data_IF_224525447088
#
_entry.id   IF_224525447088
#
_cell.length_a   1.000
_cell.length_b   1.000
_cell.length_c   1.000
_cell.angle_alpha   90.00
_cell.angle_beta   90.00
_cell.angle_gamma   90.00
#
_symmetry.space_group_name_H-M   'P 1'
#
loop_
_entity.id
_entity.type
_entity.pdbx_description
1 polymer ?
#
# COMPACT_ATOMS: atom_id res chain seq x y z
N UNK A 1 37.08 -4.10 8.77
CA UNK A 1 35.72 -2.67 9.48
C UNK A 1 35.16 -2.84 10.61
N UNK A 2 34.39 -4.05 10.28
CA UNK A 2 32.91 -3.76 11.44
C UNK A 2 34.14 -4.61 12.42
N UNK A 3 34.86 -5.06 12.86
CA UNK A 3 35.80 -5.83 14.27
C UNK A 3 36.67 -5.30 14.46
N UNK A 4 37.18 -3.98 13.38
CA UNK A 4 38.34 -3.42 13.86
C UNK A 4 37.43 -2.13 14.76
N UNK A 5 36.60 -1.65 14.79
CA UNK A 5 35.93 -0.86 15.86
C UNK A 5 35.46 -1.26 16.64
N UNK A 6 35.25 -2.40 16.79
CA UNK A 6 34.95 -3.13 18.67
C UNK A 6 35.64 -3.43 18.90
N UNK A 7 37.01 -3.02 18.87
CA UNK A 7 38.70 -3.47 19.29
C UNK A 7 38.45 -5.12 19.85
N UNK A 8 38.12 -5.93 18.77
CA UNK A 8 38.53 -7.32 19.03
C UNK A 8 39.38 -7.94 18.40
N UNK A 9 40.18 -8.31 19.54
CA UNK A 9 41.37 -9.02 19.77
C UNK A 9 40.77 -10.27 19.03
N UNK A 10 41.91 -10.69 17.72
CA UNK A 10 41.94 -12.08 16.91
C UNK A 10 43.09 -12.76 17.57
N UNK A 11 42.96 -14.39 17.70
CA UNK A 11 43.90 -15.03 18.10
C UNK A 11 43.91 -16.12 17.56
N UNK A 12 44.90 -16.61 16.50
CA UNK A 12 45.51 -17.68 15.87
C UNK A 12 44.64 -19.38 16.69
N UNK A 13 44.13 -20.01 15.45
CA UNK A 13 43.86 -21.15 16.68
C UNK A 13 45.15 -21.80 16.15
N UNK A 14 45.81 -21.85 15.09
CA UNK A 14 46.87 -22.57 14.92
C UNK A 14 48.17 -21.55 15.08
N UNK A 15 49.64 -22.05 14.04
CA UNK A 15 50.63 -21.36 14.08
C UNK A 15 50.47 -19.80 13.60
N UNK A 16 49.68 -18.89 13.98
CA UNK A 16 49.65 -17.57 13.14
C UNK A 16 50.56 -17.42 12.11
N UNK A 17 50.44 -18.45 10.93
CA UNK A 17 50.83 -18.80 9.57
C UNK A 17 49.47 -18.95 8.70
N UNK A 18 48.33 -19.01 8.68
CA UNK A 18 47.53 -19.36 8.09
C UNK A 18 47.53 -19.23 6.46
N UNK A 19 47.19 -19.73 5.57
CA UNK A 19 46.87 -19.18 4.31
C UNK A 19 45.79 -18.69 4.01
N UNK A 20 45.97 -17.17 3.78
CA UNK A 20 44.87 -16.21 3.45
C UNK A 20 43.88 -16.44 1.99
N UNK A 21 43.85 -17.50 1.29
CA UNK A 21 43.04 -17.57 -0.19
C UNK A 21 41.66 -17.30 -0.37
N UNK A 22 40.86 -17.48 -1.12
CA UNK A 22 40.13 -16.66 -1.62
C UNK A 22 39.01 -18.03 -0.74
N UNK A 23 39.36 -19.02 -0.76
CA UNK A 23 38.31 -20.05 -0.35
C UNK A 23 38.74 -20.12 1.45
N UNK A 24 39.70 -19.98 1.70
CA UNK A 24 39.81 -20.09 3.22
C UNK A 24 40.23 -18.94 4.03
N UNK A 25 40.04 -17.75 3.42
CA UNK A 25 40.28 -16.58 4.51
C UNK A 25 39.58 -16.30 5.24
N UNK A 26 38.09 -16.91 5.52
CA UNK A 26 37.29 -16.88 6.60
C UNK A 26 37.49 -17.66 7.89
N UNK A 27 38.52 -18.91 7.83
CA UNK A 27 38.97 -19.68 8.90
C UNK A 27 39.84 -19.09 10.25
N UNK A 28 40.35 -18.36 9.66
CA UNK A 28 41.41 -17.52 10.87
C UNK A 28 41.01 -15.70 10.62
N UNK A 29 40.58 -15.38 11.58
CA UNK A 29 40.68 -13.31 11.65
C UNK A 29 41.32 -13.39 11.85
N UNK A 30 42.86 -13.54 12.71
CA UNK A 30 43.88 -13.22 13.32
C UNK A 30 45.19 -12.75 11.94
N UNK A 31 45.01 -14.17 11.08
CA UNK A 31 46.22 -13.99 9.81
C UNK A 31 45.32 -13.44 8.93
N UNK A 32 44.06 -12.91 8.99
CA UNK A 32 43.87 -12.28 7.71
C UNK A 32 43.63 -10.92 8.15
N UNK A 33 43.13 -10.48 9.18
CA UNK A 33 43.87 -9.19 9.61
C UNK A 33 45.21 -8.77 9.81
N UNK A 34 46.21 -9.69 10.23
CA UNK A 34 47.32 -9.44 10.06
C UNK A 34 48.21 -9.11 8.45
N UNK A 35 47.57 -9.93 7.93
CA UNK A 35 47.73 -9.28 6.10
C UNK A 35 47.07 -8.64 5.74
N UNK A 36 46.23 -8.01 5.92
CA UNK A 36 45.14 -7.06 5.67
C UNK A 36 46.48 -5.48 6.09
N UNK A 37 46.76 -5.85 7.26
CA UNK A 37 47.78 -4.57 7.72
C UNK A 37 48.73 -5.05 6.89
N UNK A 38 49.75 -6.13 6.50
CA UNK A 38 50.79 -6.14 6.10
C UNK A 38 51.04 -5.46 4.41
N UNK A 39 50.11 -5.55 4.10
CA UNK A 39 49.38 -4.81 2.13
C UNK A 39 49.07 -3.34 2.97
N UNK A 40 49.26 -2.76 3.86
CA UNK A 40 49.39 -1.50 4.29
C UNK A 40 47.76 -1.32 4.08
N UNK A 41 46.76 -1.61 4.80
CA UNK A 41 45.42 -1.28 5.38
C UNK A 41 45.69 -0.64 6.58
N UNK A 42 45.49 0.84 6.22
CA UNK A 42 45.27 2.01 7.67
C UNK A 42 43.82 1.60 8.97
N UNK A 43 44.31 1.30 9.77
CA UNK A 43 42.96 1.24 11.00
C UNK A 43 42.51 2.62 10.96
N UNK A 44 43.26 3.50 11.18
CA UNK A 44 42.67 5.26 11.60
C UNK A 44 42.23 5.68 10.15
N UNK A 45 41.89 5.35 8.84
CA UNK A 45 41.18 5.61 7.98
C UNK A 45 39.64 4.71 7.52
N UNK A 46 39.41 4.26 8.99
CA UNK A 46 37.77 3.83 9.37
C UNK A 46 37.07 4.57 9.78
N UNK A 47 36.22 5.48 9.49
CA UNK A 47 35.20 6.11 10.43
C UNK A 47 34.64 5.43 11.61
N UNK A 48 35.22 6.22 12.19
CA UNK A 48 34.44 6.53 13.88
C UNK A 48 33.00 5.89 14.24
N UNK A 49 32.79 5.28 15.09
CA UNK A 49 31.30 4.87 15.09
C UNK A 49 30.17 5.91 15.30
N UNK A 50 31.27 7.33 15.69
CA UNK A 50 30.36 8.11 15.88
C UNK A 50 29.88 9.41 14.51
N UNK A 51 31.11 9.24 13.53
CA UNK A 51 31.25 9.72 12.38
C UNK A 51 30.41 9.23 11.41
N UNK A 52 30.36 7.71 11.30
CA UNK A 52 29.04 7.11 10.63
C UNK A 52 27.36 7.60 11.09
N UNK A 53 27.33 7.51 12.62
CA UNK A 53 26.30 7.80 13.48
C UNK A 53 25.91 9.05 12.58
N UNK A 54 26.66 10.29 12.95
CA UNK A 54 26.72 11.80 12.12
C UNK A 54 26.26 11.72 10.78
N UNK A 55 26.58 10.65 9.76
CA UNK A 55 26.51 10.61 8.67
C UNK A 55 25.04 10.14 8.18
N UNK A 56 24.62 9.46 9.20
CA UNK A 56 23.10 8.28 9.07
C UNK A 56 22.36 9.31 9.37
N UNK A 57 22.85 10.27 10.51
CA UNK A 57 21.91 11.15 10.71
C UNK A 57 21.40 12.37 10.07
N UNK A 58 22.42 13.20 9.21
CA UNK A 58 22.30 13.80 7.92
C UNK A 58 21.86 13.30 6.94
N UNK A 59 21.64 11.81 6.44
CA UNK A 59 21.00 11.07 5.71
C UNK A 59 20.01 10.98 5.97
N UNK A 60 19.19 10.98 7.12
CA UNK A 60 17.86 10.63 8.02
C UNK A 60 17.38 11.63 6.70
N UNK A 61 15.64 11.27 6.12
CA UNK A 61 15.42 12.42 5.33
C UNK A 61 14.91 13.49 6.91
N UNK A 62 14.55 14.62 6.31
CA UNK A 62 14.17 15.33 7.51
C UNK A 62 12.67 15.02 7.77
N UNK A 63 12.27 15.45 8.86
CA UNK A 63 10.81 15.09 9.35
C UNK A 63 9.91 16.22 8.10
N UNK A 64 8.33 15.69 8.24
CA UNK A 64 8.18 16.50 7.50
C UNK A 64 7.47 18.02 7.63
N UNK A 65 7.68 19.29 6.61
CA UNK A 65 7.77 20.43 6.94
C UNK A 65 6.45 20.72 7.90
N UNK A 66 6.52 21.60 8.56
CA UNK A 66 5.10 22.65 9.18
C UNK A 66 3.64 22.17 8.00
N UNK A 67 4.35 23.02 6.86
CA UNK A 67 3.68 22.93 5.62
C UNK A 67 3.11 21.82 5.37
N UNK A 68 3.65 20.69 5.24
CA UNK A 68 3.68 19.34 5.03
C UNK A 68 2.16 19.09 6.09
N UNK A 69 2.76 19.02 7.63
CA UNK A 69 1.69 18.24 8.49
C UNK A 69 0.27 18.76 8.39
N UNK A 70 0.51 20.23 8.17
CA UNK A 70 -0.87 21.26 7.95
C UNK A 70 -1.30 20.76 7.02
N UNK A 71 -1.27 20.18 5.86
CA UNK A 71 -1.53 20.01 4.35
C UNK A 71 -2.28 18.11 4.96
N UNK A 72 -1.18 17.50 5.79
CA UNK A 72 -1.91 16.13 6.09
C UNK A 72 -3.14 16.13 7.16
N UNK A 73 -3.43 17.60 7.41
CA UNK A 73 -3.99 17.85 8.95
C UNK A 73 -5.29 18.17 8.44
N UNK A 74 -5.82 18.57 7.46
CA UNK A 74 -6.82 19.47 6.76
C UNK A 74 -6.96 18.48 5.82
N UNK A 75 -6.12 17.30 4.84
CA UNK A 75 -6.88 16.32 4.55
C UNK A 75 -7.38 14.94 5.48
N UNK A 76 -6.71 14.80 6.39
CA UNK A 76 -7.30 13.80 7.39
C UNK A 76 -8.90 14.59 8.04
N UNK A 77 -8.97 15.83 8.20
CA UNK A 77 -10.43 16.52 8.72
C UNK A 77 -11.36 16.27 8.00
N UNK A 78 -10.87 16.91 6.34
CA UNK A 78 -11.91 16.64 5.38
C UNK A 78 -12.66 14.89 4.59
N UNK A 79 -11.55 14.62 4.79
CA UNK A 79 -12.14 12.94 4.96
C UNK A 79 -12.82 12.55 6.00
N UNK A 80 -12.65 13.00 7.19
CA UNK A 80 -13.65 12.41 8.10
C UNK A 80 -14.81 12.94 8.44
N UNK A 81 -14.81 13.72 7.80
CA UNK A 81 -16.01 15.00 7.74
C UNK A 81 -17.25 14.28 6.56
N UNK A 82 -16.01 13.93 5.32
CA UNK A 82 -16.97 13.44 3.96
C UNK A 82 -17.04 12.35 3.99
N UNK A 83 -16.63 11.45 4.05
CA UNK A 83 -16.88 9.81 3.97
C UNK A 83 -17.30 9.37 5.49
N UNK A 84 -18.30 8.33 4.95
CA UNK A 84 -18.30 7.66 6.16
C UNK A 84 -18.39 6.03 5.98
N UNK A 85 -17.34 5.40 6.58
CA UNK A 85 -16.63 4.15 6.01
C UNK A 85 -17.64 2.98 6.64
N UNK A 86 -19.06 3.46 7.32
CA UNK A 86 -20.03 2.68 7.62
C UNK A 86 -21.19 3.07 6.65
N UNK A 87 -21.06 3.51 5.85
CA UNK A 87 -21.96 3.89 4.74
C UNK A 87 -23.71 3.96 5.27
N UNK A 88 -23.56 4.12 6.51
CA UNK A 88 -24.62 4.78 7.18
C UNK A 88 -25.56 5.92 6.69
N UNK A 89 -25.04 6.90 5.92
CA UNK A 89 -25.84 7.94 5.36
C UNK A 89 -26.52 7.66 3.88
N UNK A 90 -25.45 6.46 3.34
CA UNK A 90 -26.06 5.41 2.18
C UNK A 90 -27.77 4.97 2.58
N UNK A 91 -27.62 4.24 3.39
CA UNK A 91 -28.96 3.57 3.68
C UNK A 91 -30.54 4.43 3.88
N UNK A 92 -30.05 5.83 4.16
CA UNK A 92 -31.07 6.30 3.57
C UNK A 92 -30.80 7.40 2.01
N UNK A 93 -30.24 6.54 1.47
CA UNK A 93 -29.43 7.55 0.21
C UNK A 93 -30.87 7.11 -0.70
N UNK A 94 -31.80 7.81 -1.43
CA UNK A 94 -32.58 7.26 -1.71
C UNK A 94 -32.50 7.91 -3.09
N UNK A 95 -32.07 7.75 -4.67
CA UNK A 95 -31.80 8.68 -5.69
C UNK A 95 -33.51 8.60 -6.75
N UNK A 96 -33.77 10.36 -6.89
CA UNK A 96 -34.63 10.86 -7.10
C UNK A 96 -35.64 10.06 -8.34
N UNK A 97 -34.67 9.59 -9.02
CA UNK A 97 -35.07 8.31 -10.39
C UNK A 97 -34.88 7.05 -10.31
N UNK A 98 -35.37 6.50 -9.83
CA UNK A 98 -35.28 4.80 -10.36
C UNK A 98 -36.23 4.78 -11.41
N UNK A 99 -35.31 4.37 -12.50
CA UNK A 99 -35.91 4.27 -13.78
C UNK A 99 -36.25 2.62 -13.56
N UNK A 100 -37.34 2.44 -13.33
CA UNK A 100 -37.68 0.89 -12.98
C UNK A 100 -37.46 0.59 -14.27
N UNK A 101 -36.59 0.09 -15.02
CA UNK A 101 -36.33 -0.49 -16.73
C UNK A 101 -37.35 -1.86 -16.22
N UNK A 102 -38.77 -1.48 -16.78
CA UNK A 102 -39.69 -2.99 -16.37
C UNK A 102 -38.91 -3.90 -17.51
N UNK A 103 -38.84 -5.24 -16.48
CA UNK A 103 -37.91 -6.49 -17.77
C UNK A 103 -39.40 -6.51 -18.62
N UNK A 104 -38.30 -6.37 -19.82
CA UNK A 104 -39.07 -6.78 -21.03
C UNK A 104 -40.32 -8.02 -21.10
N UNK A 105 -41.55 -7.59 -20.48
CA UNK A 105 -42.46 -9.05 -20.34
C UNK A 105 -42.51 -9.67 -22.09
N UNK A 106 -41.91 -10.98 -21.70
CA UNK A 106 -42.16 -11.42 -23.21
C UNK A 106 -43.35 -11.41 -23.56
N UNK A 107 -43.97 -10.63 -24.43
CA UNK A 107 -45.40 -10.52 -24.99
C UNK A 107 -45.38 -11.76 -26.07
N UNK A 108 -45.96 -12.75 -25.15
CA UNK A 108 -46.96 -13.71 -26.26
C UNK A 108 -48.04 -13.03 -26.65
N UNK A 109 -47.98 -13.65 -28.01
CA UNK A 109 -49.26 -12.76 -29.06
C UNK A 109 -50.02 -13.95 -28.53
N UNK A 110 -51.47 -13.13 -28.64
CA UNK A 110 -52.75 -14.15 -28.36
C UNK A 110 -52.44 -15.18 -29.06
N UNK A 111 -52.51 -16.60 -28.68
CA UNK A 111 -53.18 -17.73 -29.77
C UNK A 111 -54.17 -18.54 -29.42
N UNK A 112 -55.22 -18.33 -29.76
CA UNK A 112 -56.47 -19.32 -29.26
C UNK A 112 -56.17 -20.75 -29.84
N UNK A 113 -56.03 -21.29 -27.97
CA UNK A 113 -56.34 -23.00 -28.09
C UNK A 113 -55.48 -23.74 -28.21
N UNK A 114 -54.88 -24.37 -26.91
CA UNK A 114 -53.53 -24.56 -26.90
C UNK A 114 -53.31 -25.51 -25.12
N UNK A 115 -53.10 -26.49 -25.07
CA UNK A 115 -53.52 -27.27 -23.87
C UNK A 115 -52.50 -26.99 -22.36
N UNK A 116 -53.19 -26.79 -21.30
CA UNK A 116 -52.13 -26.32 -20.31
C UNK A 116 -50.84 -26.34 -20.21
N UNK A 117 -49.74 -25.74 -19.45
CA UNK A 117 -48.65 -25.77 -19.55
C UNK A 117 -47.89 -26.90 -18.30
N UNK A 118 -46.93 -27.43 -18.38
CA UNK A 118 -46.44 -28.39 -17.04
C UNK A 118 -45.61 -27.07 -16.55
N UNK A 119 -45.16 -27.36 -15.61
CA UNK A 119 -44.04 -26.36 -14.94
C UNK A 119 -42.74 -26.88 -15.17
N UNK A 120 -42.41 -25.35 -15.26
CA UNK A 120 -41.20 -24.94 -15.80
C UNK A 120 -39.73 -25.58 -15.39
N UNK A 121 -38.55 -26.18 -16.20
CA UNK A 121 -37.37 -26.77 -15.67
C UNK A 121 -36.27 -25.49 -14.68
N UNK A 122 -35.69 -25.93 -13.90
CA UNK A 122 -34.82 -25.17 -13.16
C UNK A 122 -33.65 -24.68 -14.10
N UNK A 123 -34.05 -25.08 -14.80
CA UNK A 123 -32.46 -24.23 -15.95
C UNK A 123 -32.62 -23.01 -16.57
N UNK A 124 -33.37 -21.92 -16.38
CA UNK A 124 -33.80 -20.66 -17.05
C UNK A 124 -33.63 -19.68 -15.86
N UNK A 125 -32.79 -19.72 -14.69
CA UNK A 125 -32.22 -18.93 -14.10
C UNK A 125 -31.01 -18.59 -14.15
N UNK A 126 -30.36 -17.95 -15.30
CA UNK A 126 -29.38 -17.62 -14.97
C UNK A 126 -29.29 -15.71 -13.91
N UNK A 127 -28.62 -15.84 -12.99
CA UNK A 127 -28.80 -14.60 -12.75
C UNK A 127 -28.60 -13.06 -13.25
N UNK A 128 -29.97 -12.56 -13.75
CA UNK A 128 -29.15 -11.56 -14.27
C UNK A 128 -28.41 -10.40 -13.60
N UNK A 129 -27.01 -10.27 -14.94
CA UNK A 129 -26.05 -9.53 -14.17
C UNK A 129 -26.03 -8.22 -14.23
N UNK A 130 -27.88 -7.77 -15.33
CA UNK A 130 -27.92 -6.23 -14.84
C UNK A 130 -28.89 -5.64 -13.71
N UNK A 131 -29.12 -7.21 -12.65
CA UNK A 131 -29.60 -6.72 -12.21
C UNK A 131 -29.51 -5.67 -10.78
N UNK A 132 -28.16 -5.40 -10.40
CA UNK A 132 -27.64 -5.11 -9.48
C UNK A 132 -26.69 -3.63 -9.76
N UNK A 133 -27.01 -3.26 -11.50
CA UNK A 133 -26.87 -2.09 -11.91
C UNK A 133 -26.99 -1.03 -11.42
N UNK A 134 -27.89 -0.90 -10.95
CA UNK A 134 -29.22 0.23 -10.79
C UNK A 134 -28.74 0.84 -9.04
N UNK A 135 -28.36 -0.56 -8.65
CA UNK A 135 -27.41 0.24 -7.10
C UNK A 135 -26.44 0.01 -7.07
N UNK A 136 -25.15 -0.60 -7.55
CA UNK A 136 -24.04 0.36 -8.14
C UNK A 136 -23.96 1.40 -8.86
N UNK A 137 -25.01 2.24 -9.53
CA UNK A 137 -25.58 3.38 -9.99
C UNK A 137 -25.28 4.38 -8.85
N UNK A 138 -26.39 4.28 -7.93
CA UNK A 138 -26.63 4.69 -6.92
C UNK A 138 -25.81 5.08 -5.68
N UNK A 139 -24.75 4.15 -5.67
CA UNK A 139 -23.45 3.68 -4.74
C UNK A 139 -22.74 4.77 -5.56
N UNK A 140 -22.38 4.23 -6.77
CA UNK A 140 -21.19 5.52 -7.26
C UNK A 140 -21.66 7.04 -7.44
N UNK A 141 -22.76 7.12 -7.16
CA UNK A 141 -22.83 8.42 -7.40
C UNK A 141 -23.05 9.17 -6.34
N UNK A 142 -23.54 8.54 -4.92
CA UNK A 142 -23.17 8.62 -3.07
C UNK A 142 -21.74 9.07 -3.34
N UNK A 143 -20.69 8.36 -3.59
CA UNK A 143 -19.61 8.53 -3.53
C UNK A 143 -19.17 9.22 -4.60
N UNK A 144 -19.30 10.05 -5.77
CA UNK A 144 -18.81 11.14 -6.01
C UNK A 144 -19.34 12.52 -5.62
N UNK A 145 -20.60 12.01 -5.18
CA UNK A 145 -21.06 13.54 -4.07
C UNK A 145 -19.80 13.43 -2.77
N UNK A 146 -19.33 12.61 -2.19
CA UNK A 146 -18.91 12.08 -1.34
C UNK A 146 -17.34 12.69 -1.34
N UNK A 147 -16.76 12.57 -2.61
CA UNK A 147 -15.49 13.28 -3.38
C UNK A 147 -15.56 14.33 -3.73
N UNK A 148 -17.21 14.90 -4.03
CA UNK A 148 -16.54 16.29 -4.50
C UNK A 148 -17.31 16.96 -3.28
N UNK A 149 -17.70 16.54 -2.09
CA UNK A 149 -17.78 17.62 -1.06
C UNK A 149 -16.14 17.41 -0.32
N UNK A 150 -15.45 16.99 -0.67
CA UNK A 150 -14.28 16.20 0.30
C UNK A 150 -13.38 17.40 -0.51
N UNK A 151 -13.34 17.37 -1.61
CA UNK A 151 -12.56 18.57 -2.52
C UNK A 151 -12.87 19.79 -1.87
N UNK A 152 -14.01 20.00 -1.84
CA UNK A 152 -14.58 21.62 -1.42
C UNK A 152 -13.42 21.69 0.09
N UNK A 153 -13.43 21.08 0.78
CA UNK A 153 -12.48 21.37 2.07
C UNK A 153 -11.67 21.16 1.96
N UNK A 154 -10.76 21.13 0.75
CA UNK A 154 -9.28 21.48 0.66
C UNK A 154 -9.45 23.13 0.02
N UNK A 155 -8.48 23.98 0.81
CA UNK A 155 -7.87 25.17 0.52
C UNK A 155 -8.07 25.66 -1.26
N UNK A 156 -7.08 24.91 -1.65
CA UNK A 156 -6.29 24.56 -2.87
C UNK A 156 -7.61 24.01 -3.59
N UNK A 157 -8.36 23.66 -3.53
CA UNK A 157 -9.57 23.43 -4.47
C UNK A 157 -10.71 24.64 -4.52
N UNK A 158 -10.67 25.35 -3.60
CA UNK A 158 -11.74 26.21 -3.37
C UNK A 158 -11.65 27.81 -4.21
N UNK A 159 -10.36 27.97 -4.62
CA UNK A 159 -10.11 28.81 -5.14
C UNK A 159 -9.52 28.98 -6.90
N UNK A 160 -10.10 28.11 -7.20
CA UNK A 160 -10.51 27.77 -8.48
C UNK A 160 -11.65 27.94 -9.37
#
# INVERSE_FOLDING_TARGET
RRSINKGVRFTCPFSGSCPVTKAKRRQCQACRLQKCLDVGMRKDMIMSAEALRRRRARERPGGLTAEQQDLIAILIAAHRRTFDSSFSQFARYWPAVRLYVPSPRPQSPPQPGGPAAGPPSPEDVLPDVFSMLPHFADLSTFMIQQVINFAKEIPAFRSA
#
